data_IF_129453562853
#
_entry.id   IF_129453562853
#
_cell.length_a   1.000
_cell.length_b   1.000
_cell.length_c   1.000
_cell.angle_alpha   90.00
_cell.angle_beta   90.00
_cell.angle_gamma   90.00
#
_symmetry.space_group_name_H-M   'P 1'
#
loop_
_entity.id
_entity.type
_entity.pdbx_description
1 polymer ?
#
# COMPACT_ATOMS: atom_id res chain seq x y z
N UNK A 1 26.97 19.81 56.53
CA UNK A 1 27.14 18.72 55.76
C UNK A 1 25.28 18.39 55.23
N UNK A 2 24.59 17.65 56.10
CA UNK A 2 23.31 16.88 55.51
C UNK A 2 22.52 17.86 54.99
N UNK A 3 22.83 19.26 54.80
CA UNK A 3 21.76 20.18 54.41
C UNK A 3 21.87 20.19 52.51
N UNK A 4 23.41 20.20 52.50
CA UNK A 4 24.02 20.20 50.73
C UNK A 4 23.43 19.15 50.14
N UNK A 5 23.07 17.46 51.11
CA UNK A 5 22.97 16.15 50.22
C UNK A 5 21.70 16.52 49.47
N UNK A 6 20.44 17.14 50.72
CA UNK A 6 19.50 17.25 50.19
C UNK A 6 18.39 18.22 49.34
N UNK A 7 19.48 18.85 48.48
CA UNK A 7 19.25 19.52 47.77
C UNK A 7 19.73 19.27 46.13
N UNK A 8 20.49 18.01 45.95
CA UNK A 8 21.15 17.23 44.96
C UNK A 8 19.92 15.77 44.29
N UNK A 9 19.17 15.39 45.56
CA UNK A 9 18.48 14.40 45.29
C UNK A 9 17.08 14.85 44.74
N UNK A 10 16.92 16.12 44.49
CA UNK A 10 15.56 16.77 43.89
C UNK A 10 15.72 17.51 42.51
N UNK A 11 16.84 17.48 42.15
CA UNK A 11 16.89 17.56 40.58
C UNK A 11 16.90 16.76 39.53
N UNK A 12 16.90 14.95 40.17
CA UNK A 12 17.34 14.43 39.07
C UNK A 12 15.52 13.63 38.60
N UNK A 13 15.01 14.18 39.35
CA UNK A 13 13.31 13.58 38.61
C UNK A 13 12.65 14.65 37.22
N UNK A 14 13.41 15.71 37.56
CA UNK A 14 12.56 16.46 36.11
C UNK A 14 13.52 15.94 34.40
N UNK A 15 14.23 15.13 34.72
CA UNK A 15 14.80 14.68 33.24
C UNK A 15 13.40 13.24 33.02
N UNK A 16 12.25 13.06 33.18
CA UNK A 16 11.01 12.58 32.51
C UNK A 16 11.62 13.72 31.07
N UNK A 17 12.34 12.76 30.14
CA UNK A 17 12.44 13.32 28.78
C UNK A 17 11.10 12.72 28.22
N UNK A 18 9.95 14.24 28.09
CA UNK A 18 9.16 13.57 26.95
C UNK A 18 9.77 13.31 25.68
N UNK A 19 9.88 11.62 25.68
CA UNK A 19 10.27 11.09 24.48
C UNK A 19 8.61 11.67 23.31
N UNK A 20 9.27 12.72 23.36
CA UNK A 20 8.15 13.15 21.83
C UNK A 20 8.81 12.16 20.51
N UNK A 21 8.19 10.70 21.02
CA UNK A 21 8.48 10.37 19.69
C UNK A 21 8.11 11.06 18.43
N UNK A 22 9.06 11.84 17.58
CA UNK A 22 8.61 12.24 16.69
C UNK A 22 8.46 11.25 15.07
N UNK A 23 6.61 10.91 15.06
CA UNK A 23 6.50 10.37 14.45
C UNK A 23 7.32 10.48 13.17
N UNK A 24 7.94 10.09 12.93
CA UNK A 24 8.60 10.30 11.18
C UNK A 24 7.32 9.36 10.27
N UNK A 25 6.91 10.47 9.97
CA UNK A 25 5.66 10.35 8.86
C UNK A 25 6.50 9.16 7.96
N UNK A 26 6.18 8.00 8.17
CA UNK A 26 6.97 6.94 7.04
C UNK A 26 5.85 7.63 5.88
N UNK A 27 7.09 8.41 4.55
CA UNK A 27 6.54 8.11 3.73
C UNK A 27 6.35 7.40 2.65
N UNK A 28 4.95 6.59 2.75
CA UNK A 28 4.80 5.56 1.59
C UNK A 28 5.48 6.14 0.31
N UNK A 29 6.40 5.42 0.12
CA UNK A 29 7.50 5.32 -1.41
C UNK A 29 7.72 3.48 -1.44
N UNK A 30 6.93 3.47 -2.85
CA UNK A 30 7.44 2.32 -4.08
C UNK A 30 7.63 2.33 -5.20
N UNK A 31 8.74 2.36 -5.45
CA UNK A 31 9.39 3.07 -6.76
C UNK A 31 9.00 2.40 -7.88
N UNK A 32 9.20 1.12 -7.48
CA UNK A 32 8.68 0.41 -8.92
C UNK A 32 6.80 0.39 -9.42
N UNK A 33 6.62 0.29 -10.50
CA UNK A 33 5.13 0.30 -10.85
C UNK A 33 4.78 -0.50 -11.44
N UNK A 34 5.52 -2.06 -11.55
CA UNK A 34 4.55 -3.05 -11.56
C UNK A 34 3.68 -3.16 -10.68
N UNK A 35 2.51 -3.87 -10.66
CA UNK A 35 1.27 -4.46 -9.50
C UNK A 35 1.45 -6.14 -9.93
N UNK A 36 1.50 -6.56 -8.83
CA UNK A 36 1.14 -7.81 -8.68
C UNK A 36 -0.18 -8.67 -8.84
N UNK A 37 -0.63 -9.46 -9.24
CA UNK A 37 -1.44 -10.43 -8.34
C UNK A 37 -1.20 -11.73 -8.52
N UNK A 38 -2.35 -12.94 -7.89
CA UNK A 38 -2.29 -14.03 -8.32
C UNK A 38 -2.68 -14.41 -9.33
N UNK A 39 -3.47 -13.56 -10.06
CA UNK A 39 -3.55 -14.22 -11.34
C UNK A 39 -2.83 -12.93 -12.20
N UNK A 40 -2.96 -13.21 -14.23
CA UNK A 40 -2.74 -12.39 -14.57
C UNK A 40 -3.88 -12.16 -15.82
N UNK A 41 -5.03 -11.58 -15.39
CA UNK A 41 -6.21 -11.64 -16.30
C UNK A 41 -7.31 -10.94 -15.36
N UNK A 42 -8.88 -10.71 -15.95
CA UNK A 42 -9.29 -9.52 -15.49
C UNK A 42 -9.92 -10.18 -14.51
N UNK A 43 -9.57 -11.60 -13.82
CA UNK A 43 -10.49 -12.08 -12.62
C UNK A 43 -9.49 -11.98 -11.28
N UNK A 44 -8.23 -11.09 -11.07
CA UNK A 44 -7.63 -10.38 -10.12
C UNK A 44 -8.59 -9.63 -8.88
N UNK A 45 -8.55 -10.49 -7.80
CA UNK A 45 -9.56 -9.76 -7.00
C UNK A 45 -8.64 -9.05 -5.82
N UNK A 46 -7.58 -8.90 -6.31
CA UNK A 46 -6.77 -7.74 -5.24
C UNK A 46 -5.14 -7.50 -5.85
N UNK A 47 -5.03 -6.44 -5.97
CA UNK A 47 -3.39 -6.03 -6.44
C UNK A 47 -2.68 -6.01 -5.25
N UNK A 48 -1.74 -5.72 -5.60
CA UNK A 48 -0.66 -5.72 -4.76
C UNK A 48 1.10 -5.27 -4.75
N UNK A 49 1.98 -4.33 -4.21
CA UNK A 49 2.96 -4.14 -4.39
C UNK A 49 3.80 -4.44 -2.88
N UNK A 50 5.30 -5.10 -3.27
CA UNK A 50 5.95 -5.08 -2.18
C UNK A 50 7.25 -4.64 -2.16
N UNK A 51 7.88 -4.51 -1.05
CA UNK A 51 9.54 -3.83 -1.22
C UNK A 51 9.82 -4.38 0.24
N UNK A 52 11.24 -5.38 0.36
CA UNK A 52 11.38 -5.74 1.33
C UNK A 52 10.61 -6.14 2.44
N UNK A 53 10.12 -5.50 3.35
CA UNK A 53 9.02 -5.85 4.84
C UNK A 53 7.90 -5.18 4.67
N UNK A 54 7.51 -4.57 3.68
CA UNK A 54 6.50 -3.57 3.45
C UNK A 54 5.97 -4.45 2.28
N UNK A 55 4.19 -3.86 2.01
CA UNK A 55 3.50 -3.93 1.38
C UNK A 55 2.12 -3.14 1.42
N UNK A 56 1.93 -2.65 -0.04
CA UNK A 56 0.63 -2.22 -0.15
C UNK A 56 -0.43 -3.13 -0.69
N UNK A 57 -1.77 -3.13 -0.47
CA UNK A 57 -2.61 -3.89 -1.02
C UNK A 57 -3.70 -3.58 -1.12
N UNK A 58 -4.43 -3.61 -2.45
CA UNK A 58 -5.22 -2.72 -3.04
C UNK A 58 -6.88 -4.25 -3.29
N UNK A 59 -7.17 -4.20 -2.22
CA UNK A 59 -8.39 -5.45 -2.75
C UNK A 59 -9.12 -4.58 -3.89
N UNK A 60 -10.05 -5.17 -4.78
CA UNK A 60 -10.82 -4.65 -6.04
C UNK A 60 -12.03 -5.59 -5.89
N UNK A 61 -13.14 -4.76 -6.18
CA UNK A 61 -14.37 -5.14 -6.44
C UNK A 61 -14.70 -6.30 -7.35
N UNK A 62 -15.67 -7.14 -8.11
CA UNK A 62 -15.73 -7.80 -9.11
C UNK A 62 -16.00 -7.12 -10.62
N UNK A 63 -15.47 -7.46 -11.09
CA UNK A 63 -15.55 -6.87 -12.12
C UNK A 63 -14.89 -6.09 -12.95
N UNK A 64 -14.09 -4.83 -12.00
CA UNK A 64 -13.58 -3.57 -12.19
C UNK A 64 -12.28 -3.43 -13.20
N UNK A 65 -11.98 -4.90 -13.48
CA UNK A 65 -10.67 -5.04 -14.37
C UNK A 65 -11.18 -5.45 -15.59
N UNK A 66 -11.40 -4.67 -16.82
CA UNK A 66 -11.84 -5.29 -18.21
C UNK A 66 -10.72 -4.95 -19.15
N UNK A 67 -10.51 -6.33 -20.09
CA UNK A 67 -9.36 -5.73 -21.31
C UNK A 67 -10.45 -4.81 -22.33
N UNK A 68 -10.78 -4.21 -22.27
CA UNK A 68 -11.68 -3.18 -22.89
C UNK A 68 -10.61 -1.41 -22.38
N UNK A 69 -10.86 -0.86 -23.59
CA UNK A 69 -10.02 0.49 -23.06
C UNK A 69 -11.17 1.05 -22.43
N UNK A 70 -11.10 1.81 -21.37
CA UNK A 70 -11.83 2.74 -21.26
C UNK A 70 -11.20 2.85 -19.62
N UNK A 71 -12.29 4.16 -18.56
CA UNK A 71 -11.53 4.26 -17.10
C UNK A 71 -12.91 3.97 -16.26
N UNK A 72 -12.07 3.14 -15.33
CA UNK A 72 -12.99 2.56 -14.42
C UNK A 72 -12.93 3.63 -12.85
N UNK A 73 -13.79 4.17 -12.02
CA UNK A 73 -13.14 5.05 -11.19
C UNK A 73 -14.37 4.43 -9.78
N UNK A 74 -13.58 4.60 -8.87
CA UNK A 74 -14.38 3.90 -7.17
C UNK A 74 -14.00 4.93 -5.92
N UNK A 75 -14.10 4.23 -4.65
CA UNK A 75 -13.71 5.09 -3.78
C UNK A 75 -13.13 3.88 -2.53
N UNK A 76 -12.60 4.19 -2.08
CA UNK A 76 -11.56 3.71 -0.69
C UNK A 76 -12.69 4.53 0.27
N UNK A 77 -13.03 3.71 1.19
CA UNK A 77 -12.59 2.56 1.85
C UNK A 77 -14.12 1.49 1.22
N UNK A 78 -14.89 2.49 0.28
CA UNK A 78 -16.45 1.77 -0.20
C UNK A 78 -16.16 0.63 -0.67
N UNK A 79 -15.82 1.24 -2.49
CA UNK A 79 -15.74 0.12 -3.29
C UNK A 79 -14.35 -0.66 -3.39
N UNK A 80 -13.40 0.18 -2.91
CA UNK A 80 -12.11 -0.33 -2.75
C UNK A 80 -11.58 -0.50 -1.16
N UNK A 81 -10.82 -1.40 -0.92
CA UNK A 81 -9.47 -1.64 0.59
C UNK A 81 -8.34 -1.33 -0.07
N UNK A 82 -7.49 -0.39 0.37
CA UNK A 82 -6.18 -0.01 1.02
C UNK A 82 -5.45 -0.56 1.63
N UNK A 83 -4.72 -1.47 2.17
CA UNK A 83 -4.13 -1.70 3.45
C UNK A 83 -2.55 -1.58 2.81
N UNK A 84 -2.16 -0.90 3.89
CA UNK A 84 -0.73 -0.76 4.21
C UNK A 84 -0.24 -1.92 5.07
N UNK A 85 0.95 -2.80 4.76
CA UNK A 85 1.40 -3.77 5.70
C UNK A 85 2.66 -3.97 6.16
N UNK A 86 3.27 -4.37 7.15
CA UNK A 86 4.56 -4.48 7.45
C UNK A 86 4.46 -6.12 7.77
N UNK A 87 5.42 -6.01 7.48
CA UNK A 87 6.13 -7.41 8.13
C UNK A 87 7.40 -7.85 8.92
N UNK A 88 7.60 -9.16 9.64
CA UNK A 88 8.70 -8.74 10.31
C UNK A 88 9.78 -9.77 9.46
N UNK A 89 10.01 -10.34 8.22
CA UNK A 89 10.96 -10.44 7.17
C UNK A 89 10.35 -10.14 5.75
N UNK A 90 11.00 -10.20 4.59
CA UNK A 90 10.61 -9.39 3.63
C UNK A 90 9.86 -10.78 2.92
N UNK A 91 8.78 -9.96 2.39
CA UNK A 91 7.75 -10.66 1.50
C UNK A 91 7.89 -10.37 -0.17
N UNK A 92 7.30 -11.28 -1.00
CA UNK A 92 7.21 -11.38 -2.51
C UNK A 92 5.57 -12.12 -2.63
N UNK A 93 5.92 -12.40 -4.30
CA UNK A 93 4.71 -12.53 -4.63
C UNK A 93 4.14 -14.15 -4.29
N UNK A 94 5.24 -14.92 -3.95
CA UNK A 94 4.92 -15.88 -3.07
C UNK A 94 4.36 -16.43 -2.06
N UNK A 95 4.74 -15.32 -1.40
CA UNK A 95 3.50 -14.81 -0.07
C UNK A 95 2.30 -14.96 -0.16
N UNK A 96 2.04 -14.12 -1.01
CA UNK A 96 0.72 -13.32 -1.49
C UNK A 96 -0.08 -14.58 -1.91
N UNK A 97 0.58 -15.40 -2.77
CA UNK A 97 -0.08 -15.95 -3.77
C UNK A 97 0.17 -17.77 -3.80
N UNK A 98 0.65 -18.02 -2.15
CA UNK A 98 0.59 -19.39 -1.76
C UNK A 98 -1.02 -19.83 -1.63
N UNK A 99 -1.19 -21.01 -2.29
CA UNK A 99 -2.44 -21.66 -1.53
C UNK A 99 -2.96 -21.85 0.06
N UNK A 100 -2.07 -21.84 0.37
CA UNK A 100 -2.52 -21.57 1.87
C UNK A 100 -1.68 -20.32 2.63
N UNK A 101 -2.33 -19.59 3.42
CA UNK A 101 -1.55 -18.46 4.14
C UNK A 101 -0.39 -18.91 4.93
N UNK A 102 1.08 -18.40 4.36
CA UNK A 102 2.28 -18.69 5.07
C UNK A 102 1.94 -18.39 6.73
N UNK A 103 2.94 -19.29 7.21
CA UNK A 103 3.27 -18.93 8.68
C UNK A 103 4.23 -18.01 9.04
N UNK A 104 5.49 -17.44 8.00
CA UNK A 104 6.18 -16.92 8.29
C UNK A 104 6.27 -16.48 6.31
N UNK A 105 6.31 -14.79 6.29
CA UNK A 105 6.89 -13.85 7.45
C UNK A 105 4.94 -13.46 7.54
N UNK A 106 5.18 -13.19 9.19
CA UNK A 106 3.81 -12.58 9.89
C UNK A 106 4.01 -10.84 9.98
N UNK A 107 2.58 -10.56 9.96
CA UNK A 107 1.87 -9.09 9.98
C UNK A 107 2.53 -8.77 11.41
N UNK A 108 3.23 -7.34 11.04
CA UNK A 108 3.86 -6.41 12.66
C UNK A 108 2.80 -5.65 12.90
N UNK A 109 2.32 -4.78 11.44
CA UNK A 109 1.34 -3.70 11.41
C UNK A 109 0.41 -3.80 10.52
N UNK A 110 -1.07 -3.28 10.31
CA UNK A 110 -1.24 -2.91 9.32
C UNK A 110 -2.30 -1.87 9.64
N UNK A 111 -2.18 -0.63 8.52
CA UNK A 111 -3.30 0.60 8.46
C UNK A 111 -4.12 0.41 7.51
N UNK A 112 -4.94 0.77 7.26
CA UNK A 112 -6.19 0.90 6.35
C UNK A 112 -6.53 2.24 6.09
N UNK A 113 -6.52 2.85 4.74
CA UNK A 113 -6.76 3.65 3.59
C UNK A 113 -8.23 3.91 4.27
N UNK A 114 -8.65 5.36 4.80
CA UNK A 114 -10.12 5.72 5.07
C UNK A 114 -10.80 6.52 4.00
N UNK A 115 -9.61 6.98 2.94
CA UNK A 115 -10.36 7.57 1.94
C UNK A 115 -9.38 7.47 0.49
N UNK A 116 -9.70 8.04 -0.28
CA UNK A 116 -9.49 7.99 -1.73
C UNK A 116 -10.04 8.00 -2.77
N UNK A 117 -10.03 8.25 -3.80
CA UNK A 117 -10.75 7.98 -5.48
C UNK A 117 -9.45 7.52 -6.14
N UNK A 118 -10.19 5.93 -6.23
CA UNK A 118 -9.43 5.55 -7.02
C UNK A 118 -10.26 4.96 -8.79
N UNK A 119 -8.78 5.56 -9.85
CA UNK A 119 -8.81 5.57 -11.18
C UNK A 119 -8.04 4.80 -11.85
N UNK A 120 -8.75 3.74 -12.49
CA UNK A 120 -8.10 2.57 -12.98
C UNK A 120 -8.24 3.05 -14.68
N UNK A 121 -6.97 2.92 -15.39
CA UNK A 121 -7.12 3.35 -16.80
C UNK A 121 -6.70 2.35 -17.96
N UNK A 122 -7.64 1.50 -18.49
CA UNK A 122 -7.02 0.52 -19.65
C UNK A 122 -6.67 1.30 -20.72
N UNK A 123 -5.13 0.56 -21.18
CA UNK A 123 -5.15 0.29 -22.67
C UNK A 123 -4.60 -0.87 -23.27
N UNK A 124 -4.90 -1.07 -24.40
CA UNK A 124 -4.99 -2.50 -24.93
C UNK A 124 -3.21 -2.06 -25.55
N UNK A 125 -2.42 -2.79 -25.38
CA UNK A 125 -0.64 -2.32 -26.02
C UNK A 125 -0.83 -3.90 -27.55
N UNK A 126 -0.08 -2.94 -28.54
CA UNK A 126 -0.05 -3.57 -30.17
C UNK A 126 1.34 -3.88 -29.86
N UNK A 127 1.33 -5.24 -30.56
CA UNK A 127 2.27 -5.64 -31.70
C UNK A 127 2.98 -4.57 -32.87
N UNK A 128 3.88 -3.48 -33.11
CA UNK A 128 4.04 -2.92 -34.07
C UNK A 128 4.24 -3.15 -35.31
N UNK A 129 4.54 -4.37 -35.54
CA UNK A 129 4.66 -5.22 -36.52
C UNK A 129 3.39 -5.75 -37.60
N UNK A 130 2.21 -6.18 -36.77
CA UNK A 130 1.05 -6.50 -37.31
C UNK A 130 -0.29 -6.31 -36.25
N UNK A 131 -0.10 -4.94 -35.00
CA UNK A 131 -1.29 -4.32 -34.97
C UNK A 131 -1.84 -5.26 -33.97
N UNK A 132 -1.68 -6.46 -33.78
CA UNK A 132 -2.29 -7.46 -32.63
C UNK A 132 -2.81 -7.46 -30.98
N UNK A 133 -2.99 -7.47 -30.75
CA UNK A 133 -2.88 -7.00 -28.99
C UNK A 133 -2.20 -7.87 -28.48
N UNK A 134 -1.42 -7.49 -27.96
CA UNK A 134 -0.55 -8.48 -26.86
C UNK A 134 -0.67 -8.42 -25.39
N UNK A 135 -1.26 -7.27 -24.77
CA UNK A 135 -1.42 -7.15 -23.23
C UNK A 135 -2.52 -6.22 -23.28
N UNK A 136 -2.89 -6.10 -22.03
CA UNK A 136 -3.54 -4.89 -21.74
C UNK A 136 -2.76 -4.02 -20.59
N UNK A 137 -2.81 -2.79 -20.44
CA UNK A 137 -1.96 -2.67 -19.25
C UNK A 137 -2.93 -1.37 -18.70
N UNK A 138 -3.59 -1.31 -16.74
CA UNK A 138 -4.14 -1.13 -15.91
C UNK A 138 -3.72 -0.11 -15.10
N UNK A 139 -3.31 0.99 -15.54
CA UNK A 139 -3.05 2.24 -14.84
C UNK A 139 -3.80 2.58 -13.61
N UNK A 140 -3.44 2.21 -12.47
CA UNK A 140 -4.31 2.55 -11.25
C UNK A 140 -3.49 3.56 -10.42
N UNK A 141 -4.66 4.44 -10.21
CA UNK A 141 -3.77 6.03 -9.41
C UNK A 141 -5.05 6.37 -8.55
N UNK A 142 -5.14 7.23 -7.13
CA UNK A 142 -5.29 7.09 -6.26
C UNK A 142 -5.42 8.93 -5.94
N UNK A 143 -6.56 9.23 -5.81
CA UNK A 143 -6.34 11.00 -5.55
C UNK A 143 -6.70 11.07 -4.26
N UNK A 144 -6.72 12.08 -3.13
CA UNK A 144 -7.19 12.74 -1.66
C UNK A 144 -6.37 10.97 -1.03
N UNK A 145 -5.48 10.59 -1.18
CA UNK A 145 -5.39 9.00 -0.78
C UNK A 145 -5.32 9.42 0.95
N UNK A 146 -5.88 8.85 2.14
CA UNK A 146 -5.95 9.48 3.35
C UNK A 146 -5.52 7.49 4.14
N UNK A 147 -4.35 7.94 4.49
CA UNK A 147 -4.21 6.52 5.55
C UNK A 147 -4.15 7.51 7.19
N UNK A 148 -4.82 6.56 7.86
CA UNK A 148 -4.25 7.19 9.36
C UNK A 148 -3.94 6.08 10.26
N UNK A 149 -2.94 6.25 10.85
CA UNK A 149 -2.10 5.62 12.02
C UNK A 149 -2.83 5.69 13.29
N UNK A 150 -2.38 4.77 14.06
CA UNK A 150 -3.63 4.36 15.42
C UNK A 150 -3.96 5.77 16.25
N UNK A 151 -2.44 6.29 15.98
CA UNK A 151 -2.28 7.48 16.76
C UNK A 151 -2.97 8.76 16.52
N UNK A 152 -3.82 8.73 14.97
CA UNK A 152 -4.68 9.80 14.74
C UNK A 152 -3.93 10.19 13.52
N UNK A 153 -2.62 10.23 13.67
CA UNK A 153 -1.59 11.12 12.34
C UNK A 153 -2.08 10.58 11.05
N UNK A 154 -2.48 11.39 9.54
CA UNK A 154 -2.79 11.34 8.50
C UNK A 154 -1.47 11.48 7.16
N UNK A 155 -1.32 10.50 6.60
CA UNK A 155 -0.90 10.28 5.58
C UNK A 155 -2.15 10.72 4.38
N UNK A 156 -1.53 11.98 4.07
CA UNK A 156 -2.23 12.55 2.87
C UNK A 156 -1.63 12.60 1.50
N UNK A 157 -1.66 11.95 0.72
CA UNK A 157 -1.83 12.21 -1.03
C UNK A 157 -2.51 12.56 -1.68
N UNK A 158 -1.92 13.68 -2.46
CA UNK A 158 -2.76 14.17 -3.63
C UNK A 158 -2.79 13.23 -4.55
N UNK A 159 -2.15 12.58 -5.41
CA UNK A 159 -1.86 12.04 -6.47
C UNK A 159 -1.26 10.87 -6.19
N UNK A 160 -1.71 9.69 -5.77
CA UNK A 160 -0.51 8.48 -5.25
C UNK A 160 -0.95 7.29 -7.03
N UNK A 161 0.26 7.30 -7.30
CA UNK A 161 0.57 6.41 -8.41
C UNK A 161 0.75 4.89 -7.64
N UNK A 162 -0.33 3.90 -7.30
CA UNK A 162 -0.12 2.93 -7.32
C UNK A 162 0.38 1.77 -8.64
N UNK A 163 0.44 1.70 -9.33
CA UNK A 163 1.09 1.40 -10.87
C UNK A 163 0.15 0.78 -11.54
N UNK A 164 0.84 0.00 -12.19
CA UNK A 164 0.25 -0.67 -13.99
C UNK A 164 -0.07 -2.34 -13.67
N UNK A 165 -1.24 -3.10 -13.48
CA UNK A 165 -1.38 -3.82 -13.37
C UNK A 165 -1.37 -4.79 -15.39
N UNK A 166 -1.20 -5.61 -15.61
CA UNK A 166 -1.01 -6.13 -16.37
C UNK A 166 -2.02 -7.65 -17.10
N UNK A 167 -2.61 -7.66 -17.75
CA UNK A 167 -3.29 -8.78 -18.37
C UNK A 167 -3.01 -9.45 -19.88
N UNK A 168 -3.28 -10.43 -19.87
CA UNK A 168 -2.99 -10.86 -21.38
C UNK A 168 -4.61 -10.88 -22.06
N UNK A 169 -4.14 -11.03 -23.42
CA UNK A 169 -5.15 -11.06 -24.12
C UNK A 169 -6.62 -12.31 -23.93
N UNK A 170 -7.40 -11.80 -23.82
CA UNK A 170 -8.47 -13.21 -24.38
C UNK A 170 -8.18 -14.33 -25.27
#
# INVERSE_FOLDING_TARGET
MARVLLSVFLSLFLLSACDDGDLEIETISFDNLNVSSCTNDVTATFLFKSTGKQALILDLPQDVIKNEAGIYTGEIPTNFKLFYRNFNEAVNTAYFCSNYPPASPWVISQLSATGGKVKIVTKAIRNESDNQIIRYDHLITISELVIKNNDGSKLIDSEFIFGTYQTNPN
#
